data_IF_631957124629
#
_entry.id   IF_631957124629
#
_cell.length_a   1.000
_cell.length_b   1.000
_cell.length_c   1.000
_cell.angle_alpha   90.00
_cell.angle_beta   90.00
_cell.angle_gamma   90.00
#
_symmetry.space_group_name_H-M   'P 1'
#
loop_
_entity.id
_entity.type
_entity.pdbx_description
1 polymer ?
#
# COMPACT_ATOMS: atom_id res chain seq x y z
N UNK A 1 -8.21 8.24 -1.23
CA UNK A 1 -8.22 8.99 0.16
C UNK A 1 -6.87 8.71 0.01
N UNK A 2 -5.71 9.61 0.18
CA UNK A 2 -4.52 8.90 0.67
C UNK A 2 -4.67 8.63 2.58
N UNK A 3 -4.31 7.61 2.76
CA UNK A 3 -3.67 7.52 4.02
C UNK A 3 -2.59 7.38 4.71
N UNK A 4 -1.49 6.63 4.48
CA UNK A 4 -0.06 7.17 4.94
C UNK A 4 1.12 6.69 3.57
N UNK A 5 2.07 6.84 4.10
CA UNK A 5 3.08 6.28 3.51
C UNK A 5 4.47 5.45 3.46
N UNK A 6 4.82 4.21 3.05
CA UNK A 6 5.59 3.44 3.47
C UNK A 6 7.01 4.14 3.26
N UNK A 7 8.07 3.68 3.96
CA UNK A 7 9.37 3.66 3.41
C UNK A 7 10.18 2.45 3.99
N UNK A 8 10.96 2.21 3.18
CA UNK A 8 12.22 1.42 3.14
C UNK A 8 13.31 2.09 3.00
N UNK A 9 15.15 1.48 3.32
CA UNK A 9 15.53 2.01 2.71
C UNK A 9 16.74 0.13 2.50
N UNK A 10 17.45 0.42 1.12
CA UNK A 10 18.44 -0.16 0.82
C UNK A 10 19.63 0.56 0.65
N UNK A 11 20.72 -0.01 0.95
CA UNK A 11 22.02 0.79 1.17
C UNK A 11 22.82 0.52 -0.45
N UNK A 12 22.74 -0.05 -1.08
CA UNK A 12 23.39 0.17 -2.44
C UNK A 12 23.03 1.19 -2.99
N UNK A 13 23.90 1.75 -4.30
CA UNK A 13 23.73 2.67 -4.97
C UNK A 13 22.66 2.80 -5.99
N UNK A 14 21.90 3.86 -5.57
CA UNK A 14 21.04 3.78 -6.70
C UNK A 14 20.38 3.99 -8.03
N UNK A 15 22.08 4.60 -8.30
CA UNK A 15 22.04 4.67 -9.43
C UNK A 15 23.14 4.12 -10.53
N UNK A 16 22.83 2.28 -9.71
CA UNK A 16 23.53 1.01 -9.87
C UNK A 16 22.84 0.35 -10.55
N UNK A 17 20.98 0.71 -11.21
CA UNK A 17 20.32 0.37 -11.75
C UNK A 17 19.45 0.13 -11.22
N UNK A 18 18.11 -1.01 -12.15
CA UNK A 18 16.95 -1.26 -11.72
C UNK A 18 17.11 -1.87 -10.40
N UNK A 19 17.67 -2.88 -9.78
CA UNK A 19 18.30 -3.55 -8.97
C UNK A 19 18.26 -3.53 -7.74
N UNK A 20 18.57 -1.59 -7.63
CA UNK A 20 19.14 -1.27 -6.23
C UNK A 20 17.73 -0.52 -5.88
N UNK A 21 16.75 -0.04 -6.84
CA UNK A 21 15.71 0.62 -6.74
C UNK A 21 14.62 -0.03 -5.79
N UNK A 22 14.00 0.12 -4.94
CA UNK A 22 13.21 -0.02 -4.01
C UNK A 22 11.60 -0.46 -4.81
N UNK A 23 11.04 -1.27 -4.70
CA UNK A 23 9.33 -1.53 -4.82
C UNK A 23 8.49 -1.79 -3.72
N UNK A 24 7.28 -1.36 -3.72
CA UNK A 24 6.37 -1.33 -2.86
C UNK A 24 5.73 -2.20 -3.65
N UNK A 25 4.37 -3.23 -2.67
CA UNK A 25 3.49 -3.70 -2.91
C UNK A 25 2.80 -4.35 -1.42
N UNK A 26 1.28 -4.70 -1.49
CA UNK A 26 0.79 -5.20 -0.44
C UNK A 26 0.95 -6.65 -0.98
N UNK A 27 1.15 -7.74 -0.04
CA UNK A 27 1.18 -9.53 -0.17
C UNK A 27 0.07 -9.70 -0.03
N UNK A 28 -1.05 -8.96 1.29
CA UNK A 28 -1.93 -9.75 2.24
C UNK A 28 -2.75 -8.02 2.62
N UNK A 29 -4.14 -7.90 1.11
CA UNK A 29 -4.66 -7.10 0.91
C UNK A 29 -6.28 -7.44 2.05
N UNK A 30 -6.72 -6.28 2.43
CA UNK A 30 -8.43 -6.37 3.08
C UNK A 30 -9.12 -6.34 1.59
N UNK A 31 -10.39 -7.47 1.58
CA UNK A 31 -11.55 -7.17 0.40
C UNK A 31 -12.65 -6.93 1.33
N UNK A 32 -13.20 -5.99 0.57
CA UNK A 32 -14.86 -5.22 0.55
C UNK A 32 -16.28 -6.53 0.59
N UNK A 33 -17.36 -6.47 0.93
CA UNK A 33 -18.28 -7.55 0.46
C UNK A 33 -18.63 -7.42 -0.78
N UNK A 34 -17.96 -6.61 -1.47
CA UNK A 34 -17.88 -7.21 -3.11
C UNK A 34 -16.66 -8.01 -3.70
N UNK A 35 -15.81 -8.16 -2.87
CA UNK A 35 -14.48 -8.57 -3.21
C UNK A 35 -13.78 -7.72 -3.56
N UNK A 36 -13.68 -6.42 -3.15
CA UNK A 36 -12.74 -5.61 -4.12
C UNK A 36 -11.74 -5.10 -3.10
N UNK A 37 -10.69 -5.25 -3.66
CA UNK A 37 -9.35 -4.78 -2.78
C UNK A 37 -9.69 -3.12 -2.10
N UNK A 38 -9.64 -3.07 -0.63
CA UNK A 38 -9.53 -1.64 -0.35
C UNK A 38 -8.81 -1.13 -0.33
N UNK A 39 -7.33 -1.30 0.02
CA UNK A 39 -5.96 -0.48 -0.13
C UNK A 39 -5.33 -0.49 -1.87
N UNK A 40 -5.04 0.73 -1.97
CA UNK A 40 -3.61 0.14 -2.93
C UNK A 40 -2.45 1.07 -2.86
N UNK A 41 -1.41 0.42 -3.01
CA UNK A 41 0.32 1.13 -2.69
C UNK A 41 0.56 1.62 -4.21
N UNK A 42 1.22 3.12 -4.58
CA UNK A 42 2.19 3.12 -5.12
C UNK A 42 3.48 2.11 -5.49
N UNK A 43 3.98 1.95 -6.25
CA UNK A 43 5.08 0.86 -6.50
C UNK A 43 6.75 1.58 -5.84
N UNK A 44 6.48 3.05 -7.01
CA UNK A 44 7.90 4.01 -6.61
C UNK A 44 7.82 4.52 -4.88
N UNK A 45 6.62 4.91 -4.66
CA UNK A 45 6.35 5.90 -3.85
C UNK A 45 6.32 5.20 -2.56
N UNK A 46 5.99 4.41 -2.54
CA UNK A 46 5.15 3.49 -1.11
C UNK A 46 3.82 4.64 -0.45
N UNK A 47 3.20 5.25 -1.37
CA UNK A 47 2.11 5.64 -1.27
C UNK A 47 0.73 5.10 -1.11
N UNK A 48 0.10 4.70 0.38
CA UNK A 48 -1.02 3.84 0.28
C UNK A 48 -2.51 4.58 0.06
N UNK A 49 -3.08 4.64 -0.48
CA UNK A 49 -4.68 5.20 -0.73
C UNK A 49 -5.77 3.72 -0.53
N UNK A 50 -6.77 4.58 -0.49
CA UNK A 50 -8.42 3.47 -0.20
C UNK A 50 -7.87 3.27 -1.87
N UNK A 51 -8.15 2.56 -2.40
CA UNK A 51 -8.93 2.00 -3.86
C UNK A 51 -10.64 1.95 -3.55
N UNK A 52 -11.17 1.81 -2.66
CA UNK A 52 -12.86 2.18 -2.79
C UNK A 52 -13.22 3.02 -1.59
N UNK A 53 -14.48 3.46 -1.99
CA UNK A 53 -15.37 4.33 -1.44
C UNK A 53 -15.40 4.10 0.25
N UNK A 54 -15.68 5.03 0.99
CA UNK A 54 -17.42 4.59 1.72
C UNK A 54 -16.90 3.40 2.91
N UNK A 55 -15.70 3.55 3.47
CA UNK A 55 -15.21 2.85 4.64
C UNK A 55 -15.85 2.72 5.70
N UNK A 56 -16.75 1.68 6.32
CA UNK A 56 -18.01 2.60 7.15
C UNK A 56 -16.76 1.92 8.83
N UNK A 57 -16.68 3.03 9.66
CA UNK A 57 -15.81 2.65 10.96
C UNK A 57 -16.83 2.02 11.73
N UNK A 58 -18.15 2.11 11.87
CA UNK A 58 -19.40 1.36 12.85
C UNK A 58 -18.98 -0.29 12.63
N UNK A 59 -18.98 -0.50 10.98
CA UNK A 59 -18.40 -2.04 10.64
C UNK A 59 -17.15 -2.63 10.59
N UNK A 60 -15.69 -1.40 10.46
CA UNK A 60 -14.56 -2.00 10.68
C UNK A 60 -13.71 -1.02 10.62
N UNK A 61 -13.60 -0.35 12.19
CA UNK A 61 -13.01 0.77 12.48
C UNK A 61 -11.38 0.60 12.36
N UNK A 62 -10.86 -0.67 11.68
CA UNK A 62 -9.43 -0.72 11.77
C UNK A 62 -8.67 -1.83 10.68
N UNK A 63 -7.67 -1.73 10.24
CA UNK A 63 -7.38 -2.55 8.65
C UNK A 63 -6.36 -2.57 9.17
N UNK A 64 -5.42 -4.46 8.77
CA UNK A 64 -4.21 -4.86 9.33
C UNK A 64 -4.28 -5.12 7.38
N UNK A 65 -2.74 -4.72 6.69
CA UNK A 65 -2.54 -5.13 5.69
C UNK A 65 -0.88 -5.73 5.65
N UNK A 66 -0.39 -6.49 4.85
CA UNK A 66 0.92 -7.33 5.29
C UNK A 66 1.63 -7.09 3.76
#
# INVERSE_FOLDING_TARGET
MTVMTMTATDYDDPSEGSLTRLKYSIEQNQVNEHGNLIFWINEETGVIKTAVCCLDREMNPEYTIK
#
